data_IF_642660364317
#
_entry.id   IF_642660364317
#
_cell.length_a   1.000
_cell.length_b   1.000
_cell.length_c   1.000
_cell.angle_alpha   90.00
_cell.angle_beta   90.00
_cell.angle_gamma   90.00
#
_symmetry.space_group_name_H-M   'P 1'
#
loop_
_entity.id
_entity.type
_entity.pdbx_description
1 polymer ?
#
# COMPACT_ATOMS: atom_id res chain seq x y z
N UNK A 1 0.13 18.16 9.42
CA UNK A 1 1.26 17.54 9.52
C UNK A 1 2.01 16.94 8.14
N UNK A 2 3.59 16.85 8.48
CA UNK A 2 4.10 16.41 7.12
C UNK A 2 4.85 15.53 7.29
N UNK A 3 4.46 14.38 6.45
CA UNK A 3 5.73 13.20 6.95
C UNK A 3 6.93 13.16 5.77
N UNK A 4 7.79 12.68 6.42
CA UNK A 4 9.49 12.36 6.23
C UNK A 4 9.98 11.13 6.15
N UNK A 5 10.27 10.66 4.46
CA UNK A 5 11.31 9.29 5.09
C UNK A 5 12.16 9.30 5.57
N UNK A 6 12.31 8.17 5.84
CA UNK A 6 14.03 8.14 6.69
C UNK A 6 14.60 6.83 6.40
N UNK A 7 15.93 6.29 7.52
CA UNK A 7 16.23 4.99 7.59
C UNK A 7 16.36 4.28 6.31
N UNK A 8 17.77 5.01 5.43
CA UNK A 8 18.24 4.51 4.38
C UNK A 8 19.36 3.43 4.77
N UNK A 9 19.08 2.95 5.62
CA UNK A 9 20.29 1.58 6.33
C UNK A 9 20.38 0.40 4.93
N UNK A 10 19.60 0.37 4.47
CA UNK A 10 19.25 -0.91 3.70
C UNK A 10 19.20 -0.38 1.56
N UNK A 11 19.31 1.14 2.05
CA UNK A 11 18.79 1.22 0.46
C UNK A 11 20.05 1.47 -0.50
N UNK A 12 19.30 1.26 -1.94
CA UNK A 12 20.78 0.61 -2.80
C UNK A 12 20.77 1.24 -4.10
N UNK A 13 21.78 1.55 -4.85
CA UNK A 13 21.72 2.33 -5.86
C UNK A 13 21.69 1.61 -6.65
N UNK A 14 20.97 1.53 -7.75
CA UNK A 14 20.43 1.27 -9.27
C UNK A 14 20.56 2.02 -10.21
N UNK A 15 21.22 1.46 -11.22
CA UNK A 15 21.85 2.24 -12.60
C UNK A 15 20.38 1.76 -13.44
N UNK A 16 20.19 3.50 -13.77
CA UNK A 16 18.73 3.60 -14.52
C UNK A 16 18.84 2.75 -16.09
N UNK A 17 19.79 1.70 -15.89
CA UNK A 17 19.76 0.39 -17.54
C UNK A 17 19.26 -0.56 -16.58
N UNK A 18 20.00 -1.28 -15.32
CA UNK A 18 19.76 -1.84 -14.27
C UNK A 18 18.34 -1.94 -13.31
N UNK A 19 17.67 -2.27 -14.08
CA UNK A 19 15.93 -1.94 -12.75
C UNK A 19 15.96 -2.98 -11.55
N UNK A 20 16.84 -3.65 -11.59
CA UNK A 20 17.09 -5.17 -10.61
C UNK A 20 18.23 -5.25 -10.34
N UNK A 21 18.66 -5.31 -8.56
CA UNK A 21 20.17 -5.68 -7.87
C UNK A 21 19.49 -7.19 -7.67
N UNK A 22 20.25 -8.02 -6.83
CA UNK A 22 20.02 -9.32 -6.24
C UNK A 22 20.87 -8.88 -5.52
N UNK A 23 20.27 -8.90 -3.79
CA UNK A 23 20.59 -8.89 -2.62
C UNK A 23 20.10 -10.56 -1.60
N UNK A 24 21.13 -10.00 -0.85
CA UNK A 24 21.14 -11.06 0.38
C UNK A 24 20.82 -10.37 1.53
N UNK A 25 20.52 -9.08 1.50
CA UNK A 25 19.80 -7.98 2.66
C UNK A 25 18.51 -8.47 3.44
N UNK A 26 18.00 -8.61 4.45
CA UNK A 26 16.73 -9.32 4.76
C UNK A 26 15.68 -7.91 4.73
N UNK A 27 14.98 -7.94 4.05
CA UNK A 27 13.52 -6.84 4.12
C UNK A 27 12.57 -7.21 5.50
N UNK A 28 11.70 -5.97 5.73
CA UNK A 28 10.84 -6.06 6.99
C UNK A 28 9.62 -6.75 6.84
N UNK A 29 9.36 -8.22 7.38
CA UNK A 29 7.98 -9.38 6.76
C UNK A 29 7.17 -8.40 6.74
N UNK A 30 6.25 -8.75 6.00
CA UNK A 30 4.85 -8.09 5.63
C UNK A 30 4.84 -7.12 4.72
N UNK A 31 6.32 -6.51 4.43
CA UNK A 31 5.99 -5.04 3.27
C UNK A 31 7.11 -6.09 1.78
N UNK A 32 7.97 -6.78 2.21
CA UNK A 32 8.78 -7.60 1.13
C UNK A 32 8.05 -7.96 0.14
N UNK A 33 8.16 -7.34 -1.03
CA UNK A 33 7.76 -7.65 -2.64
C UNK A 33 8.25 -9.31 -3.06
N UNK A 34 7.19 -9.77 -3.21
CA UNK A 34 7.49 -11.39 -3.62
C UNK A 34 8.54 -11.85 -4.28
N UNK A 35 9.33 -11.14 -5.39
CA UNK A 35 10.33 -11.16 -5.87
C UNK A 35 11.87 -11.03 -5.09
N UNK A 36 11.38 -9.82 -4.19
CA UNK A 36 12.92 -9.42 -3.27
C UNK A 36 12.89 -10.93 -1.77
N UNK A 37 11.33 -11.13 -1.69
CA UNK A 37 11.35 -12.01 -0.51
C UNK A 37 12.13 -13.87 -1.42
N UNK A 38 11.68 -13.87 -2.37
CA UNK A 38 11.79 -15.15 -2.80
C UNK A 38 13.52 -15.38 -3.43
N UNK A 39 13.75 -14.17 -4.47
CA UNK A 39 14.85 -14.75 -4.90
C UNK A 39 16.01 -13.45 -4.98
N UNK A 40 15.58 -12.62 -3.93
CA UNK A 40 16.30 -11.21 -3.23
C UNK A 40 16.55 -10.13 -4.98
N UNK A 41 15.22 -10.22 -5.42
CA UNK A 41 15.13 -9.32 -6.50
C UNK A 41 14.87 -7.77 -5.44
N UNK A 42 15.44 -6.73 -5.72
CA UNK A 42 15.12 -5.60 -5.91
C UNK A 42 15.07 -4.65 -6.27
N UNK A 43 14.24 -3.53 -6.68
CA UNK A 43 13.72 -2.54 -7.62
C UNK A 43 13.17 -1.47 -6.83
N UNK A 44 13.13 -0.73 -8.01
CA UNK A 44 11.98 0.33 -7.29
C UNK A 44 10.31 0.36 -7.17
N UNK A 45 10.40 -0.80 -7.89
CA UNK A 45 8.60 -1.70 -7.68
C UNK A 45 8.60 -2.31 -6.74
N UNK A 46 9.50 -2.67 -6.22
CA UNK A 46 10.10 -3.23 -4.36
C UNK A 46 9.33 -2.49 -3.85
N UNK A 47 9.88 -1.17 -3.67
CA UNK A 47 8.80 -0.18 -3.03
C UNK A 47 8.11 0.27 -3.20
N UNK A 48 7.07 0.53 -4.02
CA UNK A 48 5.65 0.64 -4.53
C UNK A 48 4.77 -0.46 -3.86
N UNK A 49 5.34 -1.86 -4.12
CA UNK A 49 4.66 -2.87 -3.31
C UNK A 49 4.71 -2.67 -1.85
N UNK A 50 5.66 -2.45 -1.41
CA UNK A 50 6.06 -2.13 0.36
C UNK A 50 4.65 -0.77 0.07
N UNK A 51 4.71 0.55 -0.04
CA UNK A 51 4.18 1.23 0.20
C UNK A 51 2.77 1.06 -0.32
N UNK A 52 2.27 0.03 -1.37
CA UNK A 52 0.92 -0.54 -1.27
C UNK A 52 0.78 -1.11 0.34
N UNK A 53 1.66 -1.58 0.70
CA UNK A 53 1.00 -2.07 1.97
C UNK A 53 0.85 -1.17 3.36
N UNK A 54 1.79 -0.43 3.09
CA UNK A 54 1.59 1.03 4.10
C UNK A 54 0.54 1.63 4.08
N UNK A 55 0.00 1.79 2.62
CA UNK A 55 -1.71 2.62 2.49
C UNK A 55 -2.55 1.12 2.82
N UNK A 56 -2.46 0.62 3.03
CA UNK A 56 -3.30 -0.76 3.58
C UNK A 56 -3.63 -0.62 5.21
N UNK A 57 -2.38 -0.48 5.60
CA UNK A 57 -2.18 -0.38 7.18
C UNK A 57 -2.65 0.70 7.61
N UNK A 58 -1.94 1.84 7.19
CA UNK A 58 -3.04 3.22 7.88
C UNK A 58 -4.11 3.01 7.40
N UNK A 59 -4.79 2.65 6.45
CA UNK A 59 -6.52 2.88 6.46
C UNK A 59 -7.38 1.58 7.11
N UNK A 60 -6.42 0.30 7.60
CA UNK A 60 -7.41 -0.83 8.30
C UNK A 60 -6.61 -0.47 9.71
N UNK A 61 -5.98 0.55 10.07
CA UNK A 61 -5.35 0.60 11.58
C UNK A 61 -4.64 -1.05 11.73
N UNK A 62 -4.49 -1.87 10.32
CA UNK A 62 -4.11 -3.54 11.03
C UNK A 62 -2.26 -3.68 10.80
N UNK A 63 -1.67 -4.00 11.59
CA UNK A 63 -0.17 -4.29 10.76
C UNK A 63 -0.03 -5.70 10.08
N UNK A 64 0.90 -5.38 8.97
CA UNK A 64 0.94 -6.62 8.13
C UNK A 64 1.06 -8.01 8.33
N UNK A 65 1.30 -7.87 9.86
CA UNK A 65 2.37 -9.07 10.86
C UNK A 65 1.23 -8.88 11.81
N UNK A 66 -0.12 -8.65 12.08
CA UNK A 66 -0.64 -8.93 13.40
C UNK A 66 -1.43 -10.35 12.57
N UNK A 67 -1.67 -10.95 14.08
CA UNK A 67 -2.05 -12.01 14.55
C UNK A 67 -3.39 -13.00 13.48
N UNK A 68 -4.00 -12.00 12.76
CA UNK A 68 -4.83 -11.96 11.69
C UNK A 68 -4.53 -12.48 10.48
N UNK A 69 -3.13 -12.51 10.33
CA UNK A 69 -2.59 -12.24 8.80
C UNK A 69 -1.51 -14.34 8.76
N UNK A 70 -2.17 -15.29 9.60
CA UNK A 70 -1.20 -16.08 9.63
C UNK A 70 -2.16 -17.32 8.75
N UNK A 71 -1.32 -18.14 8.88
CA UNK A 71 -1.71 -19.48 7.97
C UNK A 71 -2.28 -19.17 6.79
N UNK A 72 -1.23 -18.55 5.79
CA UNK A 72 -1.18 -17.66 4.49
C UNK A 72 -1.78 -16.84 4.02
N UNK A 73 -2.72 -16.27 5.03
CA UNK A 73 -3.57 -15.23 4.74
C UNK A 73 -2.46 -13.61 4.86
N UNK A 74 -2.93 -12.75 4.48
CA UNK A 74 -1.83 -11.80 3.93
C UNK A 74 -3.43 -10.31 4.47
N UNK A 75 -2.50 -9.14 4.54
CA UNK A 75 -3.22 -7.92 4.66
C UNK A 75 -4.23 -7.78 3.37
N UNK A 76 -2.55 -7.83 2.59
CA UNK A 76 -3.08 -7.69 0.74
C UNK A 76 -4.15 -8.41 0.53
N UNK A 77 -3.73 -9.45 0.90
CA UNK A 77 -4.78 -10.66 0.29
C UNK A 77 -6.66 -10.26 1.38
N UNK A 78 -6.21 -10.20 2.19
CA UNK A 78 -7.86 -9.38 2.88
C UNK A 78 -8.75 -7.83 2.49
N UNK A 79 -7.71 -7.22 1.80
CA UNK A 79 -8.07 -6.26 1.12
C UNK A 79 -8.69 -6.96 -0.13
N UNK A 80 -7.85 -7.49 -0.93
CA UNK A 80 -8.53 -7.48 -2.31
C UNK A 80 -9.67 -8.77 -2.26
N UNK A 81 -9.57 -9.69 -0.98
CA UNK A 81 -11.25 -10.36 -1.04
C UNK A 81 -12.39 -9.45 -1.27
N UNK A 82 -11.61 -8.46 0.10
CA UNK A 82 -12.90 -7.65 0.22
C UNK A 82 -13.23 -6.39 -0.57
N UNK A 83 -12.91 -6.09 -1.64
CA UNK A 83 -12.66 -4.93 -2.14
C UNK A 83 -13.82 -5.60 -3.47
N UNK A 84 -14.86 -5.05 -4.24
CA UNK A 84 -14.86 -3.36 -3.26
C UNK A 84 -15.98 -3.45 -2.72
N UNK A 85 -17.01 -4.57 -1.89
CA UNK A 85 -18.12 -4.73 -1.76
C UNK A 85 -18.37 -4.62 -0.24
N UNK A 86 -16.90 -4.83 0.54
CA UNK A 86 -17.27 -5.04 2.10
C UNK A 86 -16.05 -4.31 2.62
N UNK A 87 -15.97 -3.41 2.36
CA UNK A 87 -14.90 -2.86 2.46
C UNK A 87 -14.94 -1.80 4.25
N UNK A 88 -16.09 -1.43 4.24
CA UNK A 88 -16.85 -1.06 5.28
C UNK A 88 -16.57 -1.92 6.76
N UNK A 89 -15.86 -2.85 6.62
CA UNK A 89 -15.76 -3.71 7.92
C UNK A 89 -13.85 -4.08 7.89
N UNK A 90 -13.05 -3.45 7.00
CA UNK A 90 -11.84 -3.29 6.68
C UNK A 90 -11.49 -1.99 7.45
N UNK A 91 -11.70 -1.07 7.01
CA UNK A 91 -11.23 0.41 7.31
C UNK A 91 -11.58 0.27 8.64
N UNK A 92 -10.36 0.98 9.48
CA UNK A 92 -10.97 1.53 10.62
C UNK A 92 -11.77 2.18 11.19
N UNK A 93 -12.58 2.05 12.21
CA UNK A 93 -13.86 2.17 12.58
C UNK A 93 -13.25 3.86 13.38
N UNK A 94 -12.39 3.97 13.37
CA UNK A 94 -11.97 5.42 14.41
C UNK A 94 -11.65 6.80 12.95
N UNK A 95 -11.56 6.06 11.71
CA UNK A 95 -11.42 7.19 10.48
C UNK A 95 -12.71 7.55 9.83
N UNK A 96 -13.49 6.54 10.51
CA UNK A 96 -15.49 7.01 10.18
C UNK A 96 -16.19 6.59 11.28
N UNK A 97 -16.79 8.39 11.74
CA UNK A 97 -17.49 8.76 12.28
C UNK A 97 -18.90 7.73 11.65
N UNK A 98 -20.39 7.05 12.10
CA UNK A 98 -21.20 6.43 11.45
C UNK A 98 -22.67 7.89 11.81
N UNK A 99 -22.28 8.52 12.58
CA UNK A 99 -23.28 10.04 11.97
C UNK A 99 -23.10 10.77 11.66
N UNK A 100 -21.82 10.47 11.03
CA UNK A 100 -21.31 11.69 10.15
C UNK A 100 -21.90 12.00 8.74
N UNK A 101 -22.56 13.39 8.32
CA UNK A 101 -23.04 12.98 6.70
C UNK A 101 -22.53 12.60 5.47
N UNK A 102 -21.01 12.84 5.86
CA UNK A 102 -19.86 12.48 5.15
C UNK A 102 -19.70 11.17 5.22
N UNK A 103 -19.77 9.90 5.68
CA UNK A 103 -20.02 8.74 6.04
C UNK A 103 -19.64 8.17 4.47
N UNK A 104 -20.75 7.96 4.03
CA UNK A 104 -20.81 7.23 2.34
C UNK A 104 -19.65 8.13 1.82
N UNK A 105 -19.57 8.99 2.02
CA UNK A 105 -18.22 9.80 0.73
C UNK A 105 -17.03 9.48 1.56
N UNK A 106 -16.82 9.11 2.51
CA UNK A 106 -15.40 8.61 3.64
C UNK A 106 -15.14 7.54 2.79
N UNK A 107 -16.22 6.86 2.84
CA UNK A 107 -15.69 5.03 2.34
C UNK A 107 -15.29 5.35 1.10
N UNK A 108 -16.22 6.05 0.52
CA UNK A 108 -16.11 5.74 -1.20
C UNK A 108 -14.14 6.30 -1.13
N UNK A 109 -13.65 7.52 -0.54
CA UNK A 109 -12.69 8.18 -0.64
C UNK A 109 -11.61 6.89 -0.38
N UNK A 110 -11.50 6.38 0.94
CA UNK A 110 -10.95 5.28 0.71
C UNK A 110 -10.65 3.96 0.26
N UNK A 111 -12.11 3.63 0.11
CA UNK A 111 -11.81 2.71 -1.26
C UNK A 111 -11.23 2.59 -2.71
N UNK A 112 -11.33 3.78 -2.76
CA UNK A 112 -10.28 4.44 -3.84
C UNK A 112 -9.00 4.23 -3.75
N UNK A 113 -8.47 4.95 -2.15
CA UNK A 113 -7.29 4.79 -1.56
C UNK A 113 -6.55 3.44 -1.88
N UNK A 114 -7.77 2.44 -1.39
CA UNK A 114 -7.53 1.13 -1.11
C UNK A 114 -7.50 0.29 -2.59
N UNK A 115 -7.84 0.66 -3.58
CA UNK A 115 -7.60 0.26 -4.85
C UNK A 115 -6.93 0.57 -5.46
N UNK A 116 -6.40 1.66 -5.14
CA UNK A 116 -4.57 2.25 -5.73
C UNK A 116 -3.61 1.55 -4.67
N UNK A 117 -3.98 1.22 -3.72
CA UNK A 117 -2.72 0.18 -2.46
C UNK A 117 -2.88 -0.93 -3.74
N UNK A 118 -3.83 -2.02 -3.87
CA UNK A 118 -4.01 -3.22 -4.23
C UNK A 118 -3.22 -2.92 -5.36
N UNK A 119 -3.07 -1.68 -6.66
CA UNK A 119 -2.16 -1.68 -7.51
C UNK A 119 -1.09 -1.71 -7.33
N UNK A 120 -0.51 -0.98 -6.49
CA UNK A 120 0.87 -0.96 -5.59
C UNK A 120 1.47 -2.05 -5.71
N UNK A 121 0.43 -2.75 -4.88
CA UNK A 121 0.87 -4.43 -4.40
C UNK A 121 0.41 -5.40 -5.00
N UNK A 122 0.08 -5.18 -7.01
CA UNK A 122 0.01 -6.37 -7.24
C UNK A 122 1.60 -7.46 -7.14
N UNK A 123 1.58 -8.88 -6.81
CA UNK A 123 2.10 -9.90 -7.21
C UNK A 123 3.07 -9.66 -8.30
N UNK A 124 2.87 -9.39 -9.37
CA UNK A 124 3.72 -8.98 -10.61
C UNK A 124 4.28 -7.52 -10.46
N UNK A 125 5.28 -7.56 -10.30
CA UNK A 125 6.74 -6.52 -10.82
C UNK A 125 5.73 -5.58 -11.96
N UNK A 126 5.77 -6.12 -12.98
CA UNK A 126 5.68 -5.76 -14.07
C UNK A 126 4.06 -4.72 -14.24
N UNK A 127 2.92 -5.17 -13.61
CA UNK A 127 1.57 -4.93 -13.21
C UNK A 127 1.74 -3.62 -12.38
N UNK A 128 2.71 -3.41 -11.51
CA UNK A 128 2.69 -2.37 -10.74
C UNK A 128 2.53 -0.90 -10.98
N UNK A 129 1.65 -0.04 -11.01
CA UNK A 129 1.89 1.18 -11.04
C UNK A 129 3.30 1.47 -10.75
N UNK A 130 3.63 2.97 -11.10
CA UNK A 130 5.44 3.60 -10.73
C UNK A 130 4.69 4.73 -9.92
N UNK A 131 5.58 4.89 -9.13
CA UNK A 131 5.51 5.92 -7.81
C UNK A 131 4.62 7.23 -8.44
N UNK A 132 5.00 7.76 -9.55
CA UNK A 132 4.66 8.89 -9.97
C UNK A 132 2.95 9.02 -10.27
N UNK A 133 2.53 7.86 -10.94
CA UNK A 133 0.94 8.01 -11.27
C UNK A 133 0.49 7.63 -9.90
N UNK A 134 0.84 6.29 -9.26
CA UNK A 134 0.47 6.42 -7.66
C UNK A 134 0.13 8.35 -6.77
N UNK A 135 1.22 8.29 -6.99
CA UNK A 135 0.96 10.43 -6.71
C UNK A 135 0.07 11.15 -7.18
N UNK A 136 0.08 11.10 -8.60
CA UNK A 136 -0.95 11.63 -9.42
C UNK A 136 -2.48 11.00 -9.13
N UNK A 137 -2.76 9.56 -8.66
CA UNK A 137 -4.11 9.25 -8.11
C UNK A 137 -4.36 9.77 -7.23
N UNK A 138 -3.42 9.86 -6.14
CA UNK A 138 -3.60 10.01 -4.71
C UNK A 138 -3.81 11.83 -4.86
N UNK A 139 -3.40 12.67 -5.30
CA UNK A 139 -3.40 13.95 -5.73
C UNK A 139 -4.96 14.40 -6.32
N UNK A 140 -5.42 13.35 -7.09
CA UNK A 140 -6.84 13.39 -7.93
C UNK A 140 -7.82 13.24 -6.70
N UNK A 141 -7.80 12.05 -6.00
CA UNK A 141 -8.75 11.74 -4.75
C UNK A 141 -8.67 12.70 -3.88
N UNK A 142 -7.37 13.21 -3.46
CA UNK A 142 -7.61 14.27 -2.58
C UNK A 142 -8.42 15.51 -3.09
N UNK A 143 -8.28 15.83 -4.56
CA UNK A 143 -9.08 16.96 -5.06
C UNK A 143 -9.76 16.97 -5.19
N UNK A 144 -11.29 15.82 -5.59
CA UNK A 144 -12.29 15.32 -5.88
C UNK A 144 -12.69 15.53 -3.96
N UNK A 145 -12.29 14.77 -3.19
CA UNK A 145 -12.73 14.71 -1.79
C UNK A 145 -12.95 15.68 -0.77
N UNK A 146 -11.48 16.82 -1.08
CA UNK A 146 -11.09 17.51 -0.05
C UNK A 146 -10.24 18.66 -1.12
N UNK A 147 -11.16 19.42 -1.60
CA UNK A 147 -11.15 20.88 -2.58
C UNK A 147 -10.58 22.01 -1.72
N UNK A 148 -11.10 22.30 -1.03
CA UNK A 148 -10.33 22.84 0.12
C UNK A 148 -8.86 22.67 1.01
N UNK A 149 -8.20 21.72 0.89
CA UNK A 149 -7.07 21.30 1.32
C UNK A 149 -6.11 21.19 0.30
#
# INVERSE_FOLDING_TARGET
MVAHVSDFGIAKLVNAEDNVVITRTLATFGYIAPEYGSEGLVSTKCDVYSFGILLMETFTRKRPTDDLFTAGLSLRGWIYDSYPHSLSHVIDATLLNPNEESWDKNVECVSLVLKLALNCSSELPGERINMKDALATLQKIKKEFFPHL
#
